data_IF_875042215670
#
_entry.id   IF_875042215670
#
_cell.length_a   1.000
_cell.length_b   1.000
_cell.length_c   1.000
_cell.angle_alpha   90.00
_cell.angle_beta   90.00
_cell.angle_gamma   90.00
#
_symmetry.space_group_name_H-M   'P 1'
#
loop_
_entity.id
_entity.type
_entity.pdbx_description
1 polymer ?
#
# COMPACT_ATOMS: atom_id res chain seq x y z
N UNK A 1 19.52 -1.68 -1.59
CA UNK A 1 18.03 -1.85 -1.72
C UNK A 1 17.33 -1.14 -1.61
N UNK A 2 16.10 -0.65 -2.41
CA UNK A 2 15.46 0.37 -2.17
C UNK A 2 14.45 0.23 -1.29
N UNK A 3 14.16 1.20 -0.36
CA UNK A 3 13.53 1.50 0.90
C UNK A 3 11.91 0.42 0.85
N UNK A 4 11.19 0.64 -0.52
CA UNK A 4 10.61 -0.66 -0.38
C UNK A 4 10.85 -2.13 -0.46
N UNK A 5 11.80 -2.41 -1.00
CA UNK A 5 12.12 -3.71 -0.69
C UNK A 5 12.98 -4.20 0.64
N UNK A 6 13.18 -2.95 1.27
CA UNK A 6 13.36 -3.17 2.78
C UNK A 6 12.32 -3.37 3.74
N UNK A 7 11.26 -2.22 3.35
CA UNK A 7 10.02 -2.99 4.32
C UNK A 7 9.11 -4.07 3.71
N UNK A 8 8.57 -4.30 2.60
CA UNK A 8 8.82 -5.69 2.07
C UNK A 8 9.34 -6.72 3.32
N UNK A 9 10.27 -6.55 3.18
CA UNK A 9 11.55 -7.69 3.60
C UNK A 9 11.23 -7.69 5.58
N UNK A 10 11.03 -6.68 5.67
CA UNK A 10 11.06 -6.82 7.35
C UNK A 10 9.57 -7.06 7.35
N UNK A 11 8.46 -6.94 6.21
CA UNK A 11 7.29 -7.00 6.83
C UNK A 11 7.20 -8.84 6.89
N UNK A 12 7.90 -9.04 6.07
CA UNK A 12 7.88 -10.73 5.51
C UNK A 12 8.20 -11.36 7.06
N UNK A 13 9.77 -11.26 7.54
CA UNK A 13 10.17 -11.39 8.72
C UNK A 13 9.41 -11.49 9.41
N UNK A 14 8.51 -10.01 10.11
CA UNK A 14 7.75 -10.34 10.96
C UNK A 14 6.08 -10.93 10.95
N UNK A 15 6.14 -11.17 9.90
CA UNK A 15 4.94 -12.53 9.36
C UNK A 15 5.35 -13.68 9.72
N UNK A 16 6.38 -14.14 9.18
CA UNK A 16 7.21 -15.53 9.46
C UNK A 16 6.98 -15.43 11.27
N UNK A 17 7.85 -14.56 11.82
CA UNK A 17 7.97 -15.05 13.35
C UNK A 17 6.47 -14.79 14.26
N UNK A 18 5.44 -14.38 13.47
CA UNK A 18 4.13 -14.56 14.59
C UNK A 18 4.05 -14.11 15.64
N UNK A 19 4.46 -13.45 16.03
CA UNK A 19 4.44 -12.57 17.58
C UNK A 19 3.68 -11.42 17.34
N UNK A 20 2.50 -11.50 17.60
CA UNK A 20 1.52 -9.98 17.51
C UNK A 20 1.86 -9.31 18.89
N UNK A 21 2.61 -9.77 19.89
CA UNK A 21 2.86 -8.59 21.05
C UNK A 21 4.05 -8.72 20.93
N UNK A 22 5.00 -8.66 20.25
CA UNK A 22 6.09 -7.70 19.53
C UNK A 22 5.79 -6.91 18.66
N UNK A 23 5.72 -6.77 17.59
CA UNK A 23 4.93 -6.00 16.38
C UNK A 23 4.17 -5.29 16.01
N UNK A 24 3.88 -3.87 15.69
CA UNK A 24 2.52 -3.83 15.49
C UNK A 24 2.00 -4.49 13.71
N UNK A 25 3.13 -4.58 12.88
CA UNK A 25 2.73 -5.07 11.72
C UNK A 25 2.03 -6.61 12.26
N UNK A 26 3.05 -7.40 13.31
CA UNK A 26 2.29 -8.38 13.86
C UNK A 26 0.76 -8.69 13.62
N UNK A 27 0.40 -7.24 14.81
CA UNK A 27 -0.98 -7.45 15.21
C UNK A 27 -1.84 -6.92 14.07
N UNK A 28 -1.23 -6.29 13.13
CA UNK A 28 -1.81 -5.69 11.55
C UNK A 28 -2.53 -7.29 11.27
N UNK A 29 -1.38 -7.89 10.91
CA UNK A 29 -1.20 -9.17 10.00
C UNK A 29 -2.27 -10.71 11.05
N UNK A 30 -2.06 -10.65 12.39
CA UNK A 30 -3.37 -11.34 13.03
C UNK A 30 -4.68 -10.83 12.87
N UNK A 31 -5.14 -9.70 12.75
CA UNK A 31 -6.32 -9.08 12.64
C UNK A 31 -6.68 -8.96 11.43
N UNK A 32 -6.37 -10.05 10.42
CA UNK A 32 -6.61 -10.55 9.06
C UNK A 32 -6.86 -9.13 8.00
N UNK A 33 -7.97 -9.50 6.84
CA UNK A 33 -8.38 -8.30 6.15
C UNK A 33 -8.91 -6.97 6.36
N UNK A 34 -10.07 -7.42 7.62
CA UNK A 34 -10.93 -6.63 7.93
C UNK A 34 -9.69 -5.32 8.71
N UNK A 35 -8.79 -5.69 9.68
CA UNK A 35 -8.13 -4.75 10.50
C UNK A 35 -7.00 -3.71 9.44
N UNK A 36 -6.20 -4.88 8.80
CA UNK A 36 -5.60 -3.73 7.57
C UNK A 36 -6.17 -3.42 6.70
N UNK A 37 -7.50 -3.73 6.35
CA UNK A 37 -7.59 -3.02 5.16
C UNK A 37 -8.87 -1.34 5.74
N UNK A 38 -9.34 -1.65 6.82
CA UNK A 38 -9.50 -0.44 7.75
C UNK A 38 -8.36 0.51 7.42
N UNK A 39 -7.26 0.04 8.32
CA UNK A 39 -5.86 1.19 7.80
C UNK A 39 -6.01 1.56 6.53
N UNK A 40 -5.87 0.82 5.53
CA UNK A 40 -5.38 1.24 4.11
C UNK A 40 -6.87 2.42 3.78
N UNK A 41 -7.88 2.08 4.43
CA UNK A 41 -8.90 3.04 3.96
C UNK A 41 -8.93 4.48 4.70
N UNK A 42 -8.43 4.33 5.68
CA UNK A 42 -8.09 5.58 6.67
C UNK A 42 -7.03 6.23 5.91
N UNK A 43 -5.59 5.84 5.76
CA UNK A 43 -4.69 6.40 4.91
C UNK A 43 -5.06 6.91 3.84
N UNK A 44 -5.56 6.05 3.08
CA UNK A 44 -5.80 6.90 1.73
C UNK A 44 -7.24 7.89 1.43
N UNK A 45 -8.20 7.79 2.67
CA UNK A 45 -8.55 9.74 2.89
C UNK A 45 -7.33 10.35 3.50
N UNK A 46 -6.41 10.52 4.17
CA UNK A 46 -5.89 10.78 5.00
C UNK A 46 -4.86 11.67 4.20
N UNK A 47 -4.25 10.86 3.05
CA UNK A 47 -3.37 11.55 2.26
C UNK A 47 -3.84 12.70 1.22
N UNK A 48 -5.50 12.18 0.48
CA UNK A 48 -6.35 13.36 -0.05
C UNK A 48 -6.76 14.62 0.70
N UNK A 49 -6.85 14.35 2.58
CA UNK A 49 -7.15 15.58 3.58
C UNK A 49 -5.43 16.65 3.20
N UNK A 50 -4.80 15.78 3.44
CA UNK A 50 -3.06 16.13 3.58
C UNK A 50 -2.99 16.62 2.07
N UNK A 51 -3.28 16.44 1.36
CA UNK A 51 -2.59 16.73 -0.41
C UNK A 51 -4.04 18.10 -0.27
N UNK A 52 -4.68 18.51 0.25
CA UNK A 52 -5.53 19.87 0.60
C UNK A 52 -5.01 20.99 0.94
N UNK A 53 -4.34 20.62 2.07
CA UNK A 53 -3.71 21.86 2.55
C UNK A 53 -2.67 22.46 2.44
N UNK A 54 -2.65 23.53 2.44
CA UNK A 54 -2.23 24.87 1.84
C UNK A 54 -0.26 24.86 2.43
N UNK A 55 0.33 25.48 1.21
CA UNK A 55 2.08 25.07 1.73
C UNK A 55 2.96 24.31 1.87
N UNK A 56 4.08 24.41 2.27
CA UNK A 56 5.05 23.42 2.92
C UNK A 56 4.69 22.51 3.88
N UNK A 57 3.87 22.49 5.35
CA UNK A 57 3.34 22.00 6.07
C UNK A 57 2.39 20.59 5.06
N UNK A 58 1.23 21.04 4.49
CA UNK A 58 0.57 20.06 3.46
C UNK A 58 1.31 19.22 3.02
N UNK A 59 1.99 19.72 2.04
CA UNK A 59 2.85 18.88 1.21
C UNK A 59 4.11 18.01 2.07
N UNK A 60 4.33 18.16 2.88
CA UNK A 60 5.12 17.55 4.39
C UNK A 60 4.07 16.10 4.95
N UNK A 61 3.03 16.90 5.02
CA UNK A 61 1.70 15.58 5.57
C UNK A 61 1.67 14.80 4.68
N UNK A 62 1.42 15.21 3.19
CA UNK A 62 1.47 14.43 2.01
C UNK A 62 2.05 13.61 1.60
N UNK A 63 3.69 13.32 2.02
CA UNK A 63 4.51 12.92 1.89
C UNK A 63 4.26 11.36 3.22
N UNK A 64 4.13 11.97 4.66
CA UNK A 64 4.08 11.15 5.71
C UNK A 64 2.65 10.10 5.25
N UNK A 65 1.80 10.89 5.13
CA UNK A 65 0.41 9.51 4.56
C UNK A 65 0.63 9.14 3.33
N UNK A 66 1.08 9.45 2.39
CA UNK A 66 1.85 8.21 1.33
C UNK A 66 2.80 7.52 1.65
N UNK A 67 3.46 7.66 2.83
CA UNK A 67 4.64 6.58 3.45
C UNK A 67 3.37 5.70 3.73
N UNK A 68 2.06 5.92 4.74
CA UNK A 68 1.67 5.30 5.54
C UNK A 68 0.67 4.78 4.52
N UNK A 69 -0.05 5.05 3.43
CA UNK A 69 -0.83 4.35 2.49
C UNK A 69 0.41 3.14 2.31
N UNK A 70 1.87 3.38 0.99
CA UNK A 70 2.14 2.36 1.17
C UNK A 70 2.96 0.85 1.94
N UNK A 71 3.37 1.52 3.15
CA UNK A 71 3.39 0.36 4.70
C UNK A 71 1.80 -0.21 4.69
N UNK A 72 0.67 0.35 4.56
CA UNK A 72 -0.38 -0.48 4.87
C UNK A 72 -0.92 -1.54 3.97
N UNK A 73 -0.50 -0.75 2.91
CA UNK A 73 -0.79 -1.61 1.33
C UNK A 73 0.34 -2.70 1.41
N UNK A 74 1.59 -2.41 1.76
CA UNK A 74 2.50 -3.48 1.77
C UNK A 74 2.23 -4.69 3.01
N UNK A 75 1.41 -4.29 3.96
CA UNK A 75 1.33 -5.26 4.64
C UNK A 75 0.09 -5.86 4.37
N UNK A 76 -0.85 -5.17 4.11
CA UNK A 76 -2.34 -6.04 3.26
C UNK A 76 -1.96 -6.99 1.94
N UNK A 77 -0.75 -7.09 0.92
CA UNK A 77 -0.50 -7.50 0.15
C UNK A 77 0.69 -8.46 0.95
N UNK A 78 1.14 -8.88 1.64
CA UNK A 78 1.62 -9.70 2.44
C UNK A 78 0.60 -10.96 3.06
N UNK A 79 0.06 -10.24 3.63
CA UNK A 79 -1.60 -10.56 4.15
C UNK A 79 -1.93 -11.63 2.96
N UNK A 80 -2.13 -11.33 1.94
CA UNK A 80 -2.61 -12.25 0.77
C UNK A 80 -1.28 -12.88 0.19
N UNK A 81 -0.54 -13.29 0.28
CA UNK A 81 1.21 -13.76 -0.25
C UNK A 81 0.95 -13.34 -1.79
N UNK A 82 1.06 -12.08 -1.56
CA UNK A 82 1.44 -11.08 -2.58
C UNK A 82 2.66 -10.27 -2.86
N UNK A 83 3.61 -10.65 -3.48
CA UNK A 83 4.89 -9.48 -3.60
C UNK A 83 4.63 -8.58 -4.25
N UNK A 84 5.40 -7.07 -3.74
CA UNK A 84 5.77 -6.09 -4.26
C UNK A 84 6.24 -6.17 -6.14
N UNK A 85 6.86 -7.14 -6.08
CA UNK A 85 7.18 -7.31 -7.91
C UNK A 85 6.08 -7.65 -8.59
N UNK A 86 4.69 -8.37 -8.05
CA UNK A 86 3.63 -8.90 -8.75
C UNK A 86 3.21 -7.41 -9.32
N UNK A 87 3.06 -6.77 -8.02
CA UNK A 87 2.32 -5.19 -8.25
C UNK A 87 3.25 -4.18 -9.54
N UNK A 88 4.52 -4.37 -9.35
CA UNK A 88 5.26 -3.51 -10.25
C UNK A 88 5.27 -3.99 -11.97
N UNK A 89 4.93 -5.38 -11.74
CA UNK A 89 4.78 -6.35 -12.92
C UNK A 89 3.05 -5.25 -13.64
N UNK A 90 2.67 -5.60 -12.60
CA UNK A 90 1.29 -5.05 -13.55
C UNK A 90 1.39 -2.92 -13.20
N UNK A 91 2.08 -2.62 -12.83
CA UNK A 91 2.28 -0.94 -13.40
C UNK A 91 2.94 -1.16 -14.36
N UNK A 92 4.12 -1.89 -14.49
CA UNK A 92 4.82 -2.29 -15.58
C UNK A 92 3.87 -2.93 -17.18
N UNK A 93 3.00 -3.37 -16.99
CA UNK A 93 1.87 -3.69 -17.85
C UNK A 93 1.04 -2.27 -18.64
N UNK A 94 0.91 -1.34 -17.53
CA UNK A 94 0.60 -0.33 -17.98
C UNK A 94 1.20 0.95 -18.38
N UNK A 95 2.32 0.93 -18.84
CA UNK A 95 3.04 1.75 -18.98
C UNK A 95 3.29 1.91 -20.72
N UNK A 96 2.72 0.91 -21.09
CA UNK A 96 2.47 0.60 -22.42
C UNK A 96 0.71 0.68 -23.15
N UNK A 97 0.47 1.31 -21.89
CA UNK A 97 -1.22 1.37 -22.68
C UNK A 97 -1.50 2.63 -21.96
N UNK A 98 -2.41 3.77 -22.70
CA UNK A 98 -2.75 4.99 -22.20
C UNK A 98 -3.86 4.63 -21.27
N UNK A 99 -3.85 5.54 -20.15
CA UNK A 99 -4.71 5.20 -19.41
C UNK A 99 -6.07 5.87 -19.19
N UNK A 100 -6.29 6.34 -20.58
CA UNK A 100 -7.84 5.91 -21.36
C UNK A 100 -7.74 5.06 -22.31
N UNK A 101 -6.27 4.31 -22.83
CA UNK A 101 -7.09 3.26 -23.46
C UNK A 101 -8.07 1.87 -22.63
N UNK A 102 -6.57 1.68 -21.60
CA UNK A 102 -6.90 1.17 -20.21
C UNK A 102 -8.40 1.08 -19.75
N UNK A 103 -9.26 2.17 -19.77
CA UNK A 103 -10.72 2.51 -19.15
C UNK A 103 -11.11 2.08 -20.52
N UNK A 104 -11.14 2.63 -21.63
CA UNK A 104 -12.08 1.96 -22.61
C UNK A 104 -12.12 0.41 -23.18
N UNK A 105 -11.24 -0.05 -22.65
CA UNK A 105 -11.19 -1.51 -22.71
C UNK A 105 -11.80 -1.98 -21.63
N UNK A 106 -11.45 -1.69 -20.42
CA UNK A 106 -12.61 -2.40 -19.36
C UNK A 106 -13.84 -2.04 -19.43
N UNK A 107 -14.62 -0.60 -19.93
CA UNK A 107 -15.74 -0.73 -20.46
C UNK A 107 -16.53 -1.47 -21.81
N UNK A 108 -15.84 -2.58 -22.58
CA UNK A 108 -15.89 -2.92 -23.38
C UNK A 108 -16.40 -4.78 -23.16
N UNK A 109 -15.81 -5.07 -21.79
CA UNK A 109 -15.79 -6.26 -21.35
C UNK A 109 -17.38 -6.60 -20.30
N UNK A 110 -18.12 -5.59 -20.03
CA UNK A 110 -19.66 -5.77 -19.48
C UNK A 110 -20.79 -5.87 -20.47
#
# INVERSE_FOLDING_TARGET
>A
MRPLDQLEATIAERKAAADAGKSYTAKLLAGGVEKVGAKVTEEAAEVVEAAAEPGDAGRTHTIAEAGDVLYHLLVLLALRDIKLADVEAELARRFGMSGLEEKASRSSQT
#
